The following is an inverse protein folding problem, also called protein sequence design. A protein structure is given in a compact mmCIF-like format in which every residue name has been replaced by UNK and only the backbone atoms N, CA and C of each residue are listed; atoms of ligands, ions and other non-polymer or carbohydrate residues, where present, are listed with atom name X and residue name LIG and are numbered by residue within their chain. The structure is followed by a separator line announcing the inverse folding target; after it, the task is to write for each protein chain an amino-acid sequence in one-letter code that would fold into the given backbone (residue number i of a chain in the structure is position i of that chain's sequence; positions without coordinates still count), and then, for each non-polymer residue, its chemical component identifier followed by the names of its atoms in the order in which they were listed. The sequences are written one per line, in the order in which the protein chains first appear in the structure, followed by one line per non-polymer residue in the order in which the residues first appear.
data_IF_432205403246
#
_entry.id   IF_432205403246
#
_cell.length_a   1.000
_cell.length_b   1.000
_cell.length_c   1.000
_cell.angle_alpha   90.00
_cell.angle_beta   90.00
_cell.angle_gamma   90.00
#
_symmetry.space_group_name_H-M   'P 1'
#
loop_
_entity.id
_entity.type
_entity.pdbx_description
1 polymer ?
#
# COMPACT_ATOMS: atom_id res chain seq x y z
N UNK A 1 -72.83 -6.20 -27.51
CA UNK A 1 -72.31 -5.39 -25.97
C UNK A 1 -71.12 -6.51 -25.52
N UNK A 2 -69.92 -4.51 -25.35
CA UNK A 2 -68.48 -4.87 -24.61
C UNK A 2 -68.86 -5.71 -23.15
N UNK A 3 -67.75 -5.58 -22.66
CA UNK A 3 -67.13 -6.63 -21.95
C UNK A 3 -66.79 -6.85 -20.66
N UNK A 4 -65.96 -7.69 -20.04
CA UNK A 4 -65.81 -7.71 -18.59
C UNK A 4 -64.54 -8.69 -17.94
N UNK A 5 -63.18 -7.48 -18.23
CA UNK A 5 -62.09 -7.87 -17.41
C UNK A 5 -61.66 -8.59 -16.53
N UNK A 6 -60.72 -9.42 -16.35
CA UNK A 6 -59.89 -9.80 -15.09
C UNK A 6 -58.74 -9.37 -14.90
N UNK A 7 -58.61 -8.53 -14.44
CA UNK A 7 -56.98 -7.63 -13.89
C UNK A 7 -55.71 -8.47 -13.86
N UNK A 8 -54.48 -8.25 -15.25
CA UNK A 8 -53.34 -8.74 -14.40
C UNK A 8 -52.64 -7.87 -13.28
N UNK A 9 -52.67 -8.67 -12.07
CA UNK A 9 -51.75 -8.00 -11.23
C UNK A 9 -50.23 -7.33 -11.77
N UNK A 10 -49.66 -6.26 -11.36
CA UNK A 10 -48.38 -5.56 -11.51
C UNK A 10 -47.18 -6.19 -10.73
N UNK A 11 -46.13 -6.19 -11.40
CA UNK A 11 -45.09 -5.89 -11.02
C UNK A 11 -44.32 -6.30 -9.23
N UNK A 12 -43.81 -7.34 -8.98
CA UNK A 12 -43.07 -7.67 -7.90
C UNK A 12 -41.65 -7.42 -8.39
N UNK A 13 -41.27 -5.63 -8.54
CA UNK A 13 -40.10 -5.34 -8.70
C UNK A 13 -39.75 -5.97 -7.45
N UNK A 14 -38.65 -7.10 -7.61
CA UNK A 14 -37.72 -7.75 -6.47
C UNK A 14 -36.87 -6.55 -6.40
N UNK A 15 -36.72 -6.03 -4.95
CA UNK A 15 -35.34 -5.38 -4.36
C UNK A 15 -34.23 -6.10 -4.45
N UNK A 16 -33.66 -6.21 -5.44
CA UNK A 16 -32.31 -6.96 -5.58
C UNK A 16 -31.40 -6.58 -4.45
N UNK A 17 -31.31 -7.09 -3.24
CA UNK A 17 -30.14 -6.83 -2.24
C UNK A 17 -28.64 -7.13 -2.98
N UNK A 18 -28.35 -5.70 -3.05
CA UNK A 18 -27.45 -5.46 -3.15
C UNK A 18 -26.27 -6.03 -2.58
N UNK A 19 -25.71 -7.43 -2.94
CA UNK A 19 -24.84 -8.13 -2.52
C UNK A 19 -23.47 -6.98 -1.88
N UNK A 20 -23.24 -7.42 -0.65
CA UNK A 20 -22.24 -6.25 0.28
C UNK A 20 -20.59 -6.75 -1.01
N UNK A 21 -19.70 -6.08 -0.71
CA UNK A 21 -18.38 -5.70 -2.03
C UNK A 21 -17.69 -6.94 -1.52
N UNK A 22 -17.17 -7.63 -2.12
CA UNK A 22 -16.00 -8.26 -1.25
C UNK A 22 -14.66 -7.18 -1.19
N UNK A 23 -13.89 -7.09 -0.06
CA UNK A 23 -13.04 -5.74 0.59
C UNK A 23 -11.41 -6.43 -0.18
N UNK A 24 -10.99 -5.74 -0.64
CA UNK A 24 -9.49 -6.46 -0.50
C UNK A 24 -8.33 -5.15 -0.08
N UNK A 25 -7.96 -5.27 1.51
CA UNK A 25 -7.22 -4.04 1.77
C UNK A 25 -5.76 -4.33 1.89
N UNK A 26 -5.37 -3.21 1.12
CA UNK A 26 -3.95 -3.47 1.69
C UNK A 26 -3.72 -2.26 2.06
N UNK A 27 -2.33 -2.35 3.04
CA UNK A 27 -1.90 -1.46 4.11
C UNK A 27 -0.25 -1.56 3.54
N UNK A 28 0.60 -0.62 3.73
CA UNK A 28 2.28 -0.40 4.38
C UNK A 28 1.96 -0.63 5.58
N UNK A 29 3.52 -1.09 5.99
CA UNK A 29 3.57 -0.60 7.57
C UNK A 29 4.15 -0.38 8.11
N UNK A 30 5.15 1.09 7.10
CA UNK A 30 6.51 1.80 8.37
C UNK A 30 4.85 3.14 8.56
N UNK A 31 5.27 4.23 9.12
CA UNK A 31 4.39 5.21 9.16
C UNK A 31 2.86 4.99 8.82
N UNK A 32 2.28 3.98 8.23
CA UNK A 32 0.92 3.57 8.22
C UNK A 32 0.43 2.87 8.98
N UNK A 33 1.06 1.14 9.86
CA UNK A 33 0.72 0.43 10.59
C UNK A 33 1.14 1.25 11.91
N UNK A 34 2.42 1.49 12.06
CA UNK A 34 3.36 1.59 12.65
C UNK A 34 3.43 3.47 12.75
N UNK A 35 3.34 4.00 13.67
CA UNK A 35 3.39 5.59 13.93
C UNK A 35 5.09 6.19 13.69
N UNK A 36 5.71 5.51 13.29
CA UNK A 36 7.41 5.99 12.76
C UNK A 36 8.06 4.96 11.95
N UNK A 37 8.95 5.32 11.43
CA UNK A 37 9.65 4.77 10.45
C UNK A 37 10.53 3.64 11.36
N UNK A 38 10.38 2.11 11.25
CA UNK A 38 11.32 0.84 11.52
C UNK A 38 12.00 0.41 11.15
N UNK A 39 12.68 0.62 10.21
CA UNK A 39 13.79 0.54 9.20
C UNK A 39 14.82 0.44 9.76
N UNK A 40 15.44 0.96 10.82
CA UNK A 40 16.49 1.16 11.58
C UNK A 40 16.84 -0.19 12.66
N UNK A 41 15.44 -0.39 13.06
CA UNK A 41 15.17 -1.66 14.31
C UNK A 41 15.46 -2.46 13.79
N UNK A 42 16.05 -2.88 12.08
CA UNK A 42 15.56 -4.52 11.46
C UNK A 42 17.38 -4.75 11.35
N UNK A 43 18.25 -3.95 11.47
CA UNK A 43 19.74 -4.47 11.73
C UNK A 43 20.01 -5.07 12.67
N UNK A 44 21.24 -5.00 13.14
CA UNK A 44 21.93 -5.43 14.55
C UNK A 44 21.87 -3.98 15.20
N UNK A 45 21.84 -3.51 15.96
CA UNK A 45 22.05 -2.29 16.83
C UNK A 45 23.41 -2.00 16.58
N UNK A 46 23.86 -2.62 16.66
CA UNK A 46 25.69 -2.28 16.79
C UNK A 46 26.40 -2.89 15.53
N UNK A 47 26.10 -2.32 14.44
CA UNK A 47 27.10 -2.48 13.25
C UNK A 47 27.99 -1.99 13.23
N UNK A 48 29.18 -2.22 12.02
CA UNK A 48 30.29 -1.61 11.50
C UNK A 48 30.42 -1.49 9.87
N UNK A 49 29.62 -0.43 8.92
CA UNK A 49 29.57 0.83 9.21
C UNK A 49 28.11 0.85 10.36
N UNK A 50 27.87 1.88 10.89
CA UNK A 50 26.69 2.55 12.16
C UNK A 50 25.45 2.25 10.91
N UNK A 51 24.32 1.87 10.83
CA UNK A 51 23.42 2.14 10.22
C UNK A 51 23.19 3.45 9.63
N UNK A 52 23.34 4.41 10.46
CA UNK A 52 23.11 5.53 10.34
C UNK A 52 23.63 6.22 8.76
N UNK A 53 24.76 5.58 8.88
CA UNK A 53 26.12 6.41 7.75
C UNK A 53 25.50 6.03 6.04
N UNK A 54 25.03 4.56 7.01
CA UNK A 54 24.12 3.63 5.34
C UNK A 54 22.72 4.42 4.60
N UNK A 55 21.96 5.35 5.44
CA UNK A 55 21.08 6.23 5.59
C UNK A 55 21.34 7.28 4.89
N UNK A 56 22.63 8.16 5.55
CA UNK A 56 23.19 9.55 5.01
C UNK A 56 23.53 9.19 3.82
N UNK A 57 24.52 8.33 3.32
CA UNK A 57 25.09 7.92 2.03
C UNK A 57 23.63 7.75 1.11
N UNK A 58 22.62 7.24 1.33
CA UNK A 58 21.37 7.13 0.58
C UNK A 58 20.78 8.61 0.26
N UNK A 59 20.90 9.53 1.02
CA UNK A 59 20.21 10.74 0.88
C UNK A 59 21.05 11.48 0.25
N UNK A 60 22.70 10.98 0.21
CA UNK A 60 23.69 11.40 -0.74
C UNK A 60 22.81 10.88 -2.47
N UNK A 61 22.86 10.10 -2.77
CA UNK A 61 22.66 9.30 -3.51
C UNK A 61 21.15 9.97 -4.54
N UNK A 62 20.58 10.12 -3.48
CA UNK A 62 19.14 10.84 -3.76
C UNK A 62 18.99 11.96 -4.69
N UNK A 63 19.68 13.29 -3.61
CA UNK A 63 19.97 14.49 -4.05
C UNK A 63 20.96 14.82 -5.26
N UNK A 64 21.83 13.52 -5.12
CA UNK A 64 22.81 13.51 -6.95
C UNK A 64 21.54 13.30 -8.32
N UNK A 65 20.82 11.97 -7.94
CA UNK A 65 19.96 11.97 -8.81
C UNK A 65 18.98 13.06 -9.33
N UNK A 66 18.30 13.38 -7.91
CA UNK A 66 17.17 14.24 -8.16
C UNK A 66 17.93 15.56 -9.49
N UNK A 67 19.46 16.00 -8.44
CA UNK A 67 19.80 16.92 -9.69
C UNK A 67 19.54 17.35 -10.58
N UNK A 68 20.22 15.81 -11.18
CA UNK A 68 20.34 15.02 -12.23
C UNK A 68 19.27 15.10 -13.23
N UNK A 69 18.33 14.39 -12.72
CA UNK A 69 17.02 13.88 -13.45
C UNK A 69 16.47 15.49 -13.83
N UNK A 70 16.23 16.64 -12.60
CA UNK A 70 16.08 17.58 -13.03
C UNK A 70 16.23 18.76 -14.18
N UNK A 71 17.74 18.05 -14.23
CA UNK A 71 18.42 18.62 -15.70
C UNK A 71 18.24 18.49 -16.93
N UNK A 72 17.45 17.03 -16.75
CA UNK A 72 16.97 16.26 -18.08
C UNK A 72 15.88 17.11 -19.46
N UNK A 73 16.28 17.73 -19.92
CA UNK A 73 15.11 18.29 -21.00
C UNK A 73 14.66 17.84 -21.83
N UNK A 74 14.80 16.77 -22.69
CA UNK A 74 13.73 16.30 -22.90
C UNK A 74 13.25 15.23 -22.06
N UNK A 75 12.01 14.70 -22.04
CA UNK A 75 11.24 13.70 -21.07
C UNK A 75 10.83 12.73 -22.27
N UNK A 76 11.04 11.65 -22.33
CA UNK A 76 10.45 10.46 -23.35
C UNK A 76 8.90 9.74 -23.13
N UNK A 77 9.15 10.11 -21.99
CA UNK A 77 7.65 9.64 -21.47
C UNK A 77 6.52 10.11 -21.69
N UNK A 78 5.47 10.05 -22.18
CA UNK A 78 4.47 10.77 -22.46
C UNK A 78 3.14 10.34 -21.28
N UNK A 79 2.43 11.13 -20.95
CA UNK A 79 1.12 10.83 -20.22
C UNK A 79 0.48 9.31 -20.34
N UNK A 80 0.41 9.45 -21.63
CA UNK A 80 -0.06 7.72 -22.23
C UNK A 80 0.62 6.68 -21.59
N UNK A 81 2.31 6.63 -21.63
CA UNK A 81 3.14 6.12 -21.17
C UNK A 81 2.80 5.83 -20.00
N UNK A 82 2.42 6.45 -19.01
CA UNK A 82 2.81 6.63 -17.45
C UNK A 82 1.35 6.28 -17.16
N UNK A 83 0.50 6.30 -18.04
CA UNK A 83 -0.97 5.29 -17.87
C UNK A 83 -0.95 3.57 -18.17
N UNK A 84 -0.10 3.27 -19.05
CA UNK A 84 0.50 1.91 -19.11
C UNK A 84 1.40 1.77 -17.63
N UNK A 85 2.29 2.12 -17.33
CA UNK A 85 3.45 1.77 -16.59
C UNK A 85 2.54 1.31 -15.20
N UNK A 86 1.98 2.59 -14.78
CA UNK A 86 1.23 2.36 -13.63
C UNK A 86 -0.07 1.86 -14.02
N UNK A 87 -0.48 1.09 -14.79
CA UNK A 87 -1.87 0.48 -14.96
C UNK A 87 -3.36 1.63 -14.72
N UNK A 88 -2.75 2.38 -14.52
CA UNK A 88 -4.05 3.63 -14.56
C UNK A 88 -5.19 3.37 -15.89
N UNK A 89 -6.14 4.28 -15.67
CA UNK A 89 -7.26 3.83 -15.86
C UNK A 89 -7.08 4.63 -17.46
N UNK A 90 -7.23 3.79 -18.68
CA UNK A 90 -7.45 4.99 -20.00
C UNK A 90 -7.68 5.88 -20.28
N UNK A 91 -8.57 6.66 -19.68
CA UNK A 91 -9.18 7.59 -19.82
C UNK A 91 -8.47 8.50 -18.77
N UNK A 92 -7.23 7.67 -18.02
CA UNK A 92 -6.64 9.41 -16.93
C UNK A 92 -5.95 9.89 -17.88
N UNK A 93 -5.18 9.77 -18.89
CA UNK A 93 -3.92 10.36 -19.55
C UNK A 93 -4.23 12.03 -19.81
N UNK A 94 -5.28 12.72 -19.84
CA UNK A 94 -5.69 13.76 -20.65
C UNK A 94 -6.03 14.33 -18.92
N UNK A 95 -6.11 13.32 -17.76
CA UNK A 95 -6.25 14.36 -16.35
C UNK A 95 -4.97 13.97 -15.66
N UNK A 96 -3.70 13.72 -15.75
CA UNK A 96 -2.79 13.73 -15.42
C UNK A 96 -2.20 15.34 -15.71
N UNK A 97 -2.12 16.05 -14.73
CA UNK A 97 -1.17 17.20 -14.68
C UNK A 97 -0.20 17.12 -14.76
N UNK A 98 1.31 17.90 -15.82
CA UNK A 98 2.67 17.76 -15.85
C UNK A 98 3.20 17.59 -14.69
N UNK A 99 2.43 18.12 -13.58
CA UNK A 99 3.15 18.28 -12.35
C UNK A 99 3.53 16.27 -11.63
N UNK A 100 2.07 15.98 -11.57
CA UNK A 100 1.28 14.49 -10.94
C UNK A 100 2.55 13.44 -12.24
N UNK A 101 2.52 13.75 -13.28
CA UNK A 101 3.21 12.94 -14.78
C UNK A 101 4.55 13.28 -14.19
N UNK A 102 5.43 14.07 -14.07
CA UNK A 102 6.90 14.20 -13.73
C UNK A 102 6.98 13.42 -12.49
N UNK A 103 6.18 13.68 -11.67
CA UNK A 103 6.51 13.14 -10.30
C UNK A 103 6.70 11.22 -10.07
N UNK A 104 5.36 11.10 -11.35
CA UNK A 104 5.61 9.43 -11.55
C UNK A 104 6.98 9.09 -12.25
N UNK A 105 7.00 9.49 -13.28
CA UNK A 105 8.25 9.50 -13.73
C UNK A 105 9.50 9.70 -13.19
N UNK A 106 9.63 10.50 -11.75
CA UNK A 106 10.77 10.52 -11.15
C UNK A 106 10.57 9.27 -10.64
N UNK A 107 9.40 8.79 -9.87
CA UNK A 107 9.33 8.03 -8.65
C UNK A 107 9.31 6.59 -9.26
N UNK A 108 9.14 6.42 -10.70
CA UNK A 108 9.63 5.08 -11.40
C UNK A 108 11.47 5.27 -11.70
N UNK A 109 11.72 5.90 -11.73
CA UNK A 109 13.40 5.87 -11.97
C UNK A 109 14.10 5.91 -10.94
N UNK A 110 13.35 6.23 -9.68
CA UNK A 110 13.97 5.66 -8.54
C UNK A 110 14.76 4.65 -8.08
N UNK A 111 14.51 3.39 -9.22
CA UNK A 111 14.85 2.18 -9.08
C UNK A 111 16.39 1.84 -8.71
N UNK A 112 16.97 2.63 -9.68
CA UNK A 112 18.70 2.68 -9.64
C UNK A 112 18.95 3.25 -8.48
N UNK A 113 18.19 4.23 -7.94
CA UNK A 113 19.08 4.57 -6.48
C UNK A 113 18.75 3.72 -5.20
N UNK A 114 17.65 3.15 -5.39
CA UNK A 114 17.43 1.90 -4.63
C UNK A 114 17.98 1.31 -4.34
N UNK A 115 18.35 0.29 -5.74
CA UNK A 115 19.39 -0.73 -6.06
C UNK A 115 21.09 -0.62 -5.46
N UNK A 116 21.46 1.03 -5.64
CA UNK A 116 22.49 1.07 -5.19
C UNK A 116 22.61 1.53 -3.48
N UNK A 117 21.43 1.69 -3.34
CA UNK A 117 21.59 1.41 -2.06
C UNK A 117 21.60 0.32 -0.87
N UNK A 118 20.91 -0.66 -1.59
CA UNK A 118 20.46 -1.97 -1.31
C UNK A 118 22.20 -2.56 -1.66
N UNK A 119 22.59 -3.12 -2.91
CA UNK A 119 24.33 -2.68 -3.41
C UNK A 119 25.43 -2.69 -1.90
N UNK A 120 25.08 -1.06 -1.36
CA UNK A 120 26.07 -0.36 -0.28
C UNK A 120 25.57 -1.38 0.79
N UNK A 121 24.40 -1.35 1.00
CA UNK A 121 24.03 -2.34 2.56
C UNK A 121 24.69 -3.82 2.42
N UNK A 122 24.24 -4.68 1.20
CA UNK A 122 24.80 -6.14 1.16
C UNK A 122 26.68 -5.69 1.37
N UNK A 123 27.37 -5.15 0.67
CA UNK A 123 28.69 -5.02 0.57
C UNK A 123 29.32 -4.23 2.71
N UNK A 124 28.45 -3.52 2.82
CA UNK A 124 28.85 -3.31 4.10
C UNK A 124 28.50 -4.63 5.61
N UNK A 125 27.79 -5.48 5.24
CA UNK A 125 28.04 -6.92 5.58
C UNK A 125 27.40 -6.76 6.81
N UNK A 126 26.41 -5.76 7.25
CA UNK A 126 25.47 -5.38 8.23
C UNK A 126 24.28 -6.54 8.74
N UNK A 127 24.05 -7.02 7.77
CA UNK A 127 23.35 -8.57 7.78
C UNK A 127 23.64 -9.99 7.90
N UNK A 128 25.31 -9.78 7.51
CA UNK A 128 26.33 -11.00 8.22
C UNK A 128 25.95 -11.69 10.02
N UNK A 129 25.59 -12.74 9.90
CA UNK A 129 25.08 -13.32 11.12
C UNK A 129 24.16 -12.59 11.91
N UNK A 130 23.19 -11.76 10.81
CA UNK A 130 21.75 -11.23 11.58
C UNK A 130 20.83 -12.21 12.04
N UNK A 131 20.47 -12.40 13.05
CA UNK A 131 19.54 -13.16 14.10
C UNK A 131 18.41 -13.08 13.91
N UNK A 132 17.35 -13.70 12.93
CA UNK A 132 15.70 -13.13 13.11
C UNK A 132 15.40 -13.19 14.53
N UNK A 133 15.78 -14.06 15.45
CA UNK A 133 14.67 -13.99 16.53
C UNK A 133 14.84 -12.47 17.41
N UNK A 134 16.39 -12.02 17.44
CA UNK A 134 16.49 -10.50 18.06
C UNK A 134 15.50 -9.23 17.14
N UNK A 135 15.52 -9.64 15.79
CA UNK A 135 14.73 -8.90 15.25
C UNK A 135 13.43 -8.89 15.59
N UNK A 136 12.66 -10.24 15.26
CA UNK A 136 11.48 -10.55 16.30
C UNK A 136 10.72 -9.86 17.73
N UNK A 137 11.85 -10.08 18.47
CA UNK A 137 11.66 -9.83 19.73
C UNK A 137 11.90 -8.00 19.72
N UNK A 138 12.59 -7.26 18.40
CA UNK A 138 12.69 -5.61 19.16
C UNK A 138 11.07 -5.20 18.18
N UNK A 139 10.57 -6.56 17.16
CA UNK A 139 9.31 -6.23 17.17
C UNK A 139 7.63 -6.17 17.68
N UNK A 140 8.01 -6.82 18.94
CA UNK A 140 7.01 -7.54 19.42
C UNK A 140 7.38 -6.12 20.87
N UNK A 141 8.44 -5.06 20.74
CA UNK A 141 8.67 -3.80 21.65
C UNK A 141 7.76 -2.72 21.75
N UNK A 142 7.00 -2.50 22.57
CA UNK A 142 6.40 -1.25 22.47
C UNK A 142 7.14 0.19 22.69
N UNK A 143 8.78 -0.68 23.52
CA UNK A 143 9.37 0.39 23.52
C UNK A 143 10.16 0.99 22.21
N UNK A 144 10.03 -0.11 21.36
CA UNK A 144 10.83 0.31 19.87
C UNK A 144 9.61 0.37 18.47
N UNK A 145 8.70 -0.40 18.50
CA UNK A 145 7.63 -0.28 17.93
C UNK A 145 6.53 0.61 18.41
N UNK A 146 6.00 1.18 18.03
CA UNK A 146 4.93 2.29 18.69
C UNK A 146 3.92 1.67 17.30
N UNK A 147 2.46 1.12 17.61
CA UNK A 147 1.33 1.15 16.59
C UNK A 147 0.95 2.22 16.52
N UNK A 148 0.15 2.61 15.73
CA UNK A 148 -0.47 4.07 15.08
C UNK A 148 -1.67 3.76 16.05
N UNK A 149 -2.34 4.78 16.59
CA UNK A 149 -3.46 5.04 16.96
C UNK A 149 -4.77 4.08 16.14
N UNK A 150 -6.29 3.58 16.81
CA UNK A 150 -7.14 3.24 16.01
C UNK A 150 -6.87 1.44 15.48
N UNK A 151 -5.51 1.08 15.22
CA UNK A 151 -5.29 -0.28 14.96
C UNK A 151 -5.73 -1.14 15.55
N UNK A 152 -5.61 -1.19 16.50
CA UNK A 152 -6.20 -2.56 17.47
C UNK A 152 -7.77 -2.36 17.23
N UNK A 153 -8.33 -1.45 17.16
CA UNK A 153 -9.99 -1.91 16.35
C UNK A 153 -10.06 -2.41 14.99
N UNK A 154 -9.37 -1.89 14.09
CA UNK A 154 -9.32 -2.28 12.69
C UNK A 154 -8.75 -4.11 12.86
N UNK A 155 -7.61 -4.38 13.81
CA UNK A 155 -7.89 -5.57 13.96
C UNK A 155 -9.10 -7.10 14.79
N UNK A 156 -9.65 -5.71 15.48
CA UNK A 156 -10.82 -6.20 16.15
C UNK A 156 -11.56 -6.38 15.04
N UNK A 157 -12.15 -5.75 14.70
CA UNK A 157 -12.95 -5.65 13.44
C UNK A 157 -12.59 -6.82 12.35
N UNK A 158 -11.43 -6.65 11.89
CA UNK A 158 -10.99 -7.38 10.58
C UNK A 158 -11.35 -9.08 11.28
N UNK A 159 -10.66 -9.51 12.13
CA UNK A 159 -11.30 -10.73 13.16
C UNK A 159 -12.55 -11.46 13.40
N UNK A 160 -13.51 -10.53 13.44
CA UNK A 160 -14.46 -9.85 12.68
C UNK A 160 -15.42 -10.51 11.48
N UNK A 161 -14.51 -10.43 10.26
CA UNK A 161 -15.17 -11.00 9.30
C UNK A 161 -14.75 -12.10 8.30
N UNK A 162 -15.56 -12.40 7.73
CA UNK A 162 -15.50 -13.50 6.79
C UNK A 162 -14.71 -13.29 5.61
N UNK A 163 -13.08 -14.39 5.28
CA UNK A 163 -12.02 -14.28 5.06
C UNK A 163 -12.60 -14.02 3.54
N UNK A 164 -13.59 -14.46 2.82
CA UNK A 164 -14.20 -14.95 1.59
C UNK A 164 -14.99 -13.30 1.43
N UNK A 165 -15.35 -12.65 2.08
CA UNK A 165 -15.61 -10.82 2.20
C UNK A 165 -14.64 -10.11 2.05
N UNK A 166 -13.60 -10.18 3.08
CA UNK A 166 -12.71 -9.10 3.63
C UNK A 166 -11.26 -9.98 3.58
N UNK A 167 -10.12 -9.13 2.93
CA UNK A 167 -8.99 -9.84 2.87
C UNK A 167 -8.08 -8.67 3.13
N UNK A 168 -7.04 -8.91 3.73
CA UNK A 168 -5.83 -8.30 4.14
C UNK A 168 -4.17 -8.36 3.36
N UNK A 169 -4.32 -7.51 3.25
CA UNK A 169 -2.30 -7.71 2.56
C UNK A 169 -1.20 -7.01 3.05
N UNK A 170 -0.43 -7.27 3.47
CA UNK A 170 0.57 -6.11 3.62
C UNK A 170 1.60 -5.69 2.95
N UNK A 171 2.20 -4.78 1.92
CA UNK A 171 3.47 -4.53 0.98
C UNK A 171 4.00 -3.43 1.73
N UNK A 172 5.18 -3.91 1.59
CA UNK A 172 6.21 -2.90 2.33
C UNK A 172 8.01 -2.77 1.56
N UNK A 173 8.23 -1.83 1.54
CA UNK A 173 9.82 -1.91 1.06
C UNK A 173 10.50 -1.87 2.34
N UNK A 174 10.09 -2.20 3.08
CA UNK A 174 10.78 -2.81 4.47
C UNK A 174 11.50 -3.90 4.55
N UNK A 175 12.53 -3.95 5.29
CA UNK A 175 13.89 -4.95 4.60
C UNK A 175 13.67 -6.70 5.95
N UNK A 176 12.61 -6.34 6.23
CA UNK A 176 12.05 -7.85 7.11
C UNK A 176 10.92 -7.97 7.38
N UNK A 177 10.39 -9.26 6.28
CA UNK A 177 9.08 -9.50 6.83
C UNK A 177 8.78 -10.31 7.73
N UNK A 178 9.88 -10.96 8.03
CA UNK A 178 9.66 -11.52 9.08
C UNK A 178 9.54 -10.77 10.49
N UNK A 179 10.40 -9.65 10.26
CA UNK A 179 10.25 -8.26 11.52
C UNK A 179 8.50 -8.18 11.46
N UNK A 180 8.23 -7.95 10.29
CA UNK A 180 6.74 -6.99 10.27
C UNK A 180 5.81 -8.21 11.09
N UNK A 181 6.02 -9.49 10.01
CA UNK A 181 4.81 -10.56 10.61
C UNK A 181 5.06 -10.47 12.32
N UNK A 182 6.43 -10.65 12.95
CA UNK A 182 5.78 -10.74 14.68
C UNK A 182 5.47 -9.25 14.70
N UNK A 183 5.75 -8.43 14.43
CA UNK A 183 4.95 -7.07 14.99
C UNK A 183 3.52 -7.29 14.72
N UNK A 184 3.13 -7.38 13.88
CA UNK A 184 1.38 -8.32 13.51
C UNK A 184 0.76 -9.11 14.74
N UNK A 185 1.97 -10.08 14.54
CA UNK A 185 1.23 -11.57 15.48
C UNK A 185 1.51 -11.38 17.04
N UNK A 186 2.49 -10.44 17.25
CA UNK A 186 3.06 -10.63 18.89
C UNK A 186 3.20 -9.29 19.64
N UNK A 187 3.04 -8.03 18.75
CA UNK A 187 2.62 -6.45 19.22
C UNK A 187 1.63 -6.48 20.04
N UNK A 188 1.76 -6.28 21.12
CA UNK A 188 0.69 -6.07 22.59
C UNK A 188 -0.35 -5.51 21.79
N UNK A 189 -0.36 -4.35 21.02
CA UNK A 189 -1.17 -3.38 20.14
C UNK A 189 -1.15 -3.66 18.86
N UNK A 190 -1.03 -4.72 18.49
CA UNK A 190 -1.60 -5.12 17.15
C UNK A 190 -1.97 -6.25 16.97
N UNK A 191 -1.89 -7.19 17.99
CA UNK A 191 -2.14 -8.63 18.04
C UNK A 191 -3.27 -9.22 17.43
N UNK A 192 -2.85 -10.14 16.11
CA UNK A 192 -3.70 -11.00 15.45
C UNK A 192 -3.59 -12.32 16.19
N UNK A 193 -4.90 -12.51 16.32
CA UNK A 193 -5.14 -13.90 16.96
C UNK A 193 -4.28 -15.04 16.12
N UNK A 194 -3.88 -16.26 17.19
CA UNK A 194 -2.97 -17.26 16.26
C UNK A 194 -3.50 -17.90 15.30
N UNK A 195 -5.01 -18.04 15.16
CA UNK A 195 -5.44 -18.69 14.21
C UNK A 195 -6.01 -17.70 13.13
N UNK A 196 -5.70 -16.42 13.24
CA UNK A 196 -6.10 -15.19 12.14
C UNK A 196 -5.43 -15.88 10.95
N UNK A 197 -6.75 -15.82 9.76
CA UNK A 197 -6.19 -15.74 8.38
C UNK A 197 -5.16 -14.53 7.85
N UNK A 198 -5.38 -13.51 8.70
CA UNK A 198 -4.62 -12.44 8.30
C UNK A 198 -3.26 -12.30 8.96
N UNK A 199 -2.26 -11.64 8.18
CA UNK A 199 -2.73 -11.06 7.10
C UNK A 199 -2.77 -12.27 5.71
N UNK A 200 -3.63 -11.98 4.94
CA UNK A 200 -4.04 -12.84 3.88
C UNK A 200 -2.45 -12.90 3.04
N UNK A 201 -1.94 -11.97 2.82
CA UNK A 201 -0.51 -12.17 2.49
C UNK A 201 0.61 -11.17 2.88
N UNK A 202 1.45 -10.91 2.81
CA UNK A 202 2.60 -10.14 3.12
C UNK A 202 3.97 -10.28 2.32
N UNK A 203 4.20 -9.22 1.96
CA UNK A 203 4.71 -9.11 0.64
C UNK A 203 5.77 -8.18 1.31
N UNK A 204 7.00 -8.47 1.81
CA UNK A 204 8.41 -7.36 1.68
C UNK A 204 9.66 -8.20 1.59
N UNK A 205 10.42 -7.64 1.92
CA UNK A 205 12.38 -8.02 1.76
C UNK A 205 12.34 -9.28 2.67
N UNK A 206 13.56 -9.76 2.67
CA UNK A 206 13.94 -10.14 4.17
C UNK A 206 15.59 -10.57 4.22
N UNK A 207 16.78 -10.93 4.62
CA UNK A 207 17.82 -11.06 4.86
C UNK A 207 17.87 -12.45 4.53
N UNK A 208 18.96 -12.59 3.26
CA UNK A 208 18.71 -14.04 2.98
C UNK A 208 19.72 -14.68 4.12
N UNK A 209 19.17 -15.90 4.50
CA UNK A 209 19.73 -16.84 5.60
C UNK A 209 20.52 -17.50 4.82
N UNK A 210 21.97 -17.76 6.03
CA UNK A 210 22.52 -19.16 5.74
C UNK A 210 22.17 -20.50 6.43
N UNK A 211 23.03 -21.59 5.98
CA UNK A 211 22.67 -23.18 7.04
C UNK A 211 22.42 -22.80 7.88
N UNK A 212 22.75 -22.00 8.86
CA UNK A 212 22.80 -22.02 10.36
C UNK A 212 21.25 -20.99 10.78
N UNK A 213 20.52 -20.95 9.81
CA UNK A 213 19.76 -19.78 9.75
C UNK A 213 19.61 -18.56 10.46
N UNK A 214 21.28 -17.77 10.09
CA UNK A 214 21.81 -16.50 10.28
C UNK A 214 22.13 -15.80 8.78
N UNK A 215 22.32 -14.57 8.69
CA UNK A 215 22.05 -13.50 7.60
C UNK A 215 23.44 -13.95 7.33
N UNK A 216 23.13 -13.81 5.54
CA UNK A 216 24.68 -14.32 4.67
C UNK A 216 24.85 -12.76 4.14
N UNK A 217 24.17 -11.70 4.83
CA UNK A 217 24.57 -10.62 4.43
C UNK A 217 23.99 -10.39 3.41
N UNK A 218 23.02 -10.83 2.05
CA UNK A 218 22.43 -10.55 1.32
C UNK A 218 20.92 -9.68 1.58
N UNK A 219 20.29 -9.40 0.59
CA UNK A 219 18.71 -9.30 1.16
C UNK A 219 18.00 -9.82 -0.54
N UNK A 220 16.90 -10.03 -0.04
CA UNK A 220 16.11 -10.81 -0.97
C UNK A 220 15.20 -9.40 -1.93
N UNK A 221 15.65 -8.45 -1.28
CA UNK A 221 15.73 -6.94 -2.10
C UNK A 221 16.37 -6.76 -2.99
N UNK A 222 17.48 -7.68 -3.39
CA UNK A 222 18.33 -7.35 -4.66
C UNK A 222 18.49 -8.46 -5.70
N UNK A 223 17.39 -9.60 -5.49
CA UNK A 223 17.09 -10.61 -6.35
C UNK A 223 16.70 -9.90 -7.79
N UNK A 224 16.82 -10.34 -8.80
CA UNK A 224 16.25 -9.67 -10.04
C UNK A 224 15.32 -10.89 -11.11
N UNK A 225 14.73 -11.77 -10.28
CA UNK A 225 13.99 -13.25 -10.43
C UNK A 225 13.72 -13.64 -9.64
N UNK A 226 12.26 -13.77 -9.17
CA UNK A 226 11.56 -14.92 -8.69
C UNK A 226 11.80 -16.12 -9.33
N UNK A 227 11.38 -16.94 -8.96
CA UNK A 227 11.53 -18.61 -9.60
C UNK A 227 9.71 -18.26 -10.25
N UNK A 228 9.01 -17.56 -10.00
CA UNK A 228 7.38 -17.41 -10.27
C UNK A 228 7.35 -16.32 -11.42
N UNK A 229 8.38 -15.87 -11.92
CA UNK A 229 7.88 -14.50 -12.94
C UNK A 229 7.80 -13.11 -12.58
N UNK A 230 7.64 -13.48 -11.52
CA UNK A 230 7.53 -12.03 -10.21
C UNK A 230 8.28 -11.60 -10.13
N UNK A 231 8.57 -9.95 -10.65
CA UNK A 231 9.61 -8.67 -10.14
C UNK A 231 10.53 -9.00 -9.32
N UNK A 232 11.69 -9.40 -9.07
CA UNK A 232 12.28 -9.50 -7.32
C UNK A 232 12.53 -8.22 -6.78
N UNK A 233 12.38 -8.46 -5.81
CA UNK A 233 12.36 -7.50 -4.61
C UNK A 233 11.50 -5.93 -4.64
N UNK A 234 11.18 -6.26 -3.00
CA UNK A 234 10.10 -4.81 -3.03
C UNK A 234 10.96 -3.61 -2.55
N UNK A 235 11.22 -2.53 -3.64
CA UNK A 235 12.35 -1.15 -4.10
C UNK A 235 11.52 -0.04 -4.03
N UNK A 236 10.80 -0.27 -4.82
CA UNK A 236 9.97 1.17 -4.77
C UNK A 236 8.19 1.23 -4.66
N UNK A 237 7.61 2.36 -5.16
CA UNK A 237 6.29 2.49 -5.19
C UNK A 237 5.57 1.62 -6.08
N UNK A 238 6.41 1.49 -7.22
CA UNK A 238 6.32 0.71 -8.73
C UNK A 238 5.82 -0.49 -8.54
N UNK A 239 7.11 -1.17 -7.35
CA UNK A 239 6.93 -2.74 -6.67
C UNK A 239 5.78 -3.03 -6.15
N UNK A 240 5.39 -1.97 -4.93
CA UNK A 240 4.33 -2.18 -4.49
C UNK A 240 3.51 -1.92 -5.36
N UNK A 241 3.05 -1.00 -6.35
CA UNK A 241 1.90 -1.60 -7.40
C UNK A 241 1.88 -2.71 -7.68
N UNK A 242 3.44 -3.23 -8.64
CA UNK A 242 3.05 -4.40 -9.42
C UNK A 242 2.56 -5.78 -8.49
N UNK A 243 3.17 -6.03 -6.73
CA UNK A 243 2.44 -6.60 -5.65
C UNK A 243 0.96 -6.60 -5.74
N UNK A 244 0.47 -5.60 -5.86
CA UNK A 244 -0.70 -5.22 -5.88
C UNK A 244 -1.61 -5.40 -6.53
N UNK A 245 -1.19 -5.28 -7.79
CA UNK A 245 -2.04 -5.64 -9.05
C UNK A 245 -1.81 -7.02 -9.49
N UNK A 246 -0.90 -7.96 -9.19
CA UNK A 246 -0.62 -9.65 -9.16
C UNK A 246 -1.61 -10.39 -7.94
N UNK A 247 -1.70 -9.39 -7.36
CA UNK A 247 -3.24 -9.59 -5.48
C UNK A 247 -4.52 -9.77 -5.99
N UNK A 248 -4.80 -8.47 -6.94
CA UNK A 248 -5.99 -8.06 -6.95
C UNK A 248 -6.65 -9.63 -8.03
N UNK A 249 -7.72 -10.22 -7.44
CA UNK A 249 -8.21 -11.25 -8.49
C UNK A 249 -9.48 -11.01 -8.47
N UNK A 250 -10.44 -10.50 -10.03
CA UNK A 250 -11.74 -10.73 -9.81
C UNK A 250 -12.77 -11.95 -9.26
N UNK A 251 -13.32 -11.73 -8.31
CA UNK A 251 -14.19 -12.48 -7.68
C UNK A 251 -14.66 -13.51 -8.56
N UNK A 252 -13.91 -14.93 -8.23
CA UNK A 252 -13.87 -16.05 -9.44
C UNK A 252 -15.27 -17.09 -8.84
N UNK A 253 -15.59 -17.13 -10.28
CA UNK A 253 -16.76 -18.21 -9.99
C UNK A 253 -17.78 -18.26 -9.23
N UNK A 254 -19.14 -17.88 -9.59
CA UNK A 254 -20.15 -17.90 -8.91
C UNK A 254 -21.07 -16.91 -7.35
N UNK A 255 -19.83 -15.69 -7.23
CA UNK A 255 -20.45 -14.71 -6.44
C UNK A 255 -20.54 -13.50 -7.36
N UNK A 256 -22.34 -13.29 -7.44
CA UNK A 256 -21.63 -11.83 -8.15
C UNK A 256 -21.23 -10.35 -7.22
N UNK A 257 -20.94 -10.88 -6.06
CA UNK A 257 -20.27 -9.68 -5.31
C UNK A 257 -18.99 -8.98 -6.29
N UNK A 258 -18.90 -7.63 -6.42
CA UNK A 258 -17.54 -7.11 -7.26
C UNK A 258 -16.86 -6.59 -6.01
N UNK A 259 -16.02 -7.05 -6.04
CA UNK A 259 -14.53 -6.31 -5.51
C UNK A 259 -13.98 -5.21 -5.30
N UNK A 260 -13.93 -4.56 -4.39
CA UNK A 260 -13.22 -3.14 -3.92
C UNK A 260 -12.28 -3.32 -3.45
N UNK A 261 -11.15 -2.40 -3.87
CA UNK A 261 -9.71 -2.21 -3.39
C UNK A 261 -9.64 -1.44 -2.82
N UNK A 262 -8.42 -1.68 -1.69
CA UNK A 262 -8.26 -0.42 -0.95
C UNK A 262 -7.21 -0.44 -0.21
N UNK A 263 -6.04 0.56 -0.28
CA UNK A 263 -4.78 1.05 -0.02
C UNK A 263 -4.78 2.07 0.73
N UNK A 264 -3.69 1.74 1.96
CA UNK A 264 -3.81 2.81 3.12
C UNK A 264 -2.51 2.95 3.07
N UNK A 265 -1.94 4.00 2.82
CA UNK A 265 -0.32 4.26 2.50
C UNK A 265 0.11 6.21 3.43
N UNK A 266 1.34 6.38 3.63
CA UNK A 266 1.32 7.57 4.03
C UNK A 266 2.74 8.36 4.00
N UNK A 267 3.00 7.43 2.39
CA UNK A 267 4.35 8.28 1.34
C UNK A 267 4.11 8.39 -0.06
N UNK A 268 5.18 9.21 -0.36
CA UNK A 268 5.45 9.16 -1.54
C UNK A 268 5.58 7.69 -2.28
N UNK A 269 5.62 7.05 -1.46
CA UNK A 269 6.38 5.06 -2.34
C UNK A 269 4.93 4.68 -2.50
N UNK A 270 3.87 5.06 -1.44
CA UNK A 270 2.99 4.94 -1.63
C UNK A 270 2.06 5.32 -2.53
N UNK A 271 2.12 6.41 -3.33
CA UNK A 271 1.27 7.08 -4.97
C UNK A 271 0.99 6.40 -5.58
N UNK A 272 2.12 5.55 -6.41
CA UNK A 272 1.41 4.51 -7.43
C UNK A 272 -0.29 3.80 -6.69
N UNK A 273 0.22 3.21 -5.74
CA UNK A 273 -1.05 2.44 -4.87
C UNK A 273 -2.32 3.10 -4.77
N UNK A 274 -1.66 3.92 -4.34
CA UNK A 274 -3.01 4.93 -3.48
C UNK A 274 -4.06 5.46 -5.12
N UNK A 275 -3.28 5.66 -5.86
CA UNK A 275 -4.02 6.55 -7.19
C UNK A 275 -4.21 4.81 -8.06
N UNK A 276 -3.70 3.75 -7.39
CA UNK A 276 -4.64 2.42 -8.37
C UNK A 276 -5.63 1.61 -7.87
N UNK A 277 -5.47 1.94 -6.68
CA UNK A 277 -6.83 1.55 -5.74
C UNK A 277 -8.51 2.25 -5.79
N UNK A 278 -8.93 1.55 -5.89
CA UNK A 278 -10.78 2.14 -5.99
C UNK A 278 -10.85 3.36 -4.95
N UNK A 279 -10.01 2.76 -4.03
CA UNK A 279 -10.19 3.87 -2.89
C UNK A 279 -8.62 4.11 -2.31
N UNK A 280 -8.49 5.21 -2.56
CA UNK A 280 -6.71 5.35 -1.95
C UNK A 280 -6.60 5.99 -1.00
N UNK A 281 -6.17 5.91 0.53
CA UNK A 281 -6.66 5.98 1.31
C UNK A 281 -4.77 6.77 2.36
N UNK A 282 -4.30 7.92 2.07
CA UNK A 282 -3.60 8.58 2.53
C UNK A 282 -3.56 8.87 4.25
N UNK A 283 -2.50 8.14 5.22
CA UNK A 283 -2.44 8.34 6.66
C UNK A 283 -1.89 9.40 7.60
N UNK A 284 -2.08 9.65 8.18
CA UNK A 284 -1.03 10.47 8.91
C UNK A 284 -0.90 11.80 8.85
N UNK A 285 -1.49 12.47 7.73
CA UNK A 285 -1.81 13.70 7.68
C UNK A 285 -0.56 14.61 7.74
N UNK A 286 0.73 13.88 7.06
CA UNK A 286 2.09 14.77 7.03
C UNK A 286 1.85 15.98 6.36
N UNK A 287 1.61 17.30 6.78
CA UNK A 287 1.63 18.33 6.15
C UNK A 287 2.82 18.44 4.79
N UNK A 288 4.01 18.30 4.84
CA UNK A 288 4.93 18.12 3.73
C UNK A 288 4.38 16.89 2.26
N UNK A 289 3.66 16.12 2.68
CA UNK A 289 2.39 14.78 1.67
C UNK A 289 1.85 15.53 0.91
N UNK A 290 0.79 16.45 1.77
CA UNK A 290 -0.58 17.29 2.21
C UNK A 290 -0.17 18.79 0.46
N UNK A 291 0.86 19.16 1.26
CA UNK A 291 1.41 20.16 0.31
C UNK A 291 1.79 19.79 -0.84
N UNK A 292 2.68 18.41 -1.60
CA UNK A 292 2.95 18.14 -2.05
C UNK A 292 1.81 17.12 -3.22
N UNK A 293 0.72 16.60 -2.85
CA UNK A 293 -0.37 15.93 -3.15
C UNK A 293 -0.97 17.64 -3.95
N UNK A 294 -1.31 18.89 -3.11
CA UNK A 294 -1.86 19.71 -3.97
C UNK A 294 -1.23 20.28 -5.08
N UNK A 295 0.32 20.30 -4.60
CA UNK A 295 1.29 20.98 -6.09
C UNK A 295 1.23 19.53 -7.05
N UNK A 296 1.02 18.43 -7.10
CA UNK A 296 0.89 17.50 -7.93
C UNK A 296 -0.81 17.51 -8.26
N UNK A 297 -1.95 19.12 -8.10
CA UNK A 297 -2.96 18.36 -8.20
C UNK A 297 -3.72 17.17 -7.86
N UNK A 298 -3.25 16.35 -6.92
CA UNK A 298 -4.10 15.66 -6.02
C UNK A 298 -5.10 15.67 -5.58
N UNK A 299 -6.62 15.64 -5.42
CA UNK A 299 -7.17 16.36 -4.66
C UNK A 299 -7.30 15.30 -3.47
N UNK A 300 -7.11 15.81 -1.94
CA UNK A 300 -7.37 14.99 -0.54
C UNK A 300 -8.49 15.54 -0.18
N UNK A 301 -9.74 14.73 0.48
CA UNK A 301 -10.33 15.07 0.63
C UNK A 301 -10.52 14.20 1.94
N UNK A 302 -11.58 14.71 3.38
CA UNK A 302 -11.50 14.51 4.65
C UNK A 302 -12.59 13.23 4.93
N UNK A 303 -12.29 12.22 5.69
CA UNK A 303 -13.42 11.19 5.58
C UNK A 303 -14.97 11.28 5.41
N UNK A 304 -15.35 13.09 6.12
CA UNK A 304 -16.75 13.00 6.44
C UNK A 304 -16.96 13.78 4.94
N UNK A 305 -16.71 14.26 4.19
CA UNK A 305 -17.20 14.29 2.83
C UNK A 305 -16.41 13.15 1.85
N UNK A 306 -15.85 12.44 1.88
CA UNK A 306 -15.90 11.46 1.31
C UNK A 306 -17.10 10.61 1.89
N UNK A 307 -17.40 9.83 3.12
CA UNK A 307 -18.75 9.29 3.69
C UNK A 307 -20.07 9.63 2.71
N UNK A 308 -20.27 10.65 2.71
CA UNK A 308 -21.27 11.75 2.45
C UNK A 308 -21.95 11.05 0.76
N UNK A 309 -20.13 11.63 0.40
CA UNK A 309 -20.43 11.18 -1.23
C UNK A 309 -20.82 9.68 -1.37
N UNK A 310 -20.10 8.74 -0.53
CA UNK A 310 -19.95 7.73 -0.72
C UNK A 310 -21.63 7.27 -0.64
N UNK A 311 -22.35 7.71 0.48
CA UNK A 311 -23.89 7.86 0.89
C UNK A 311 -24.97 8.52 -0.49
N UNK A 312 -24.42 9.02 -1.24
CA UNK A 312 -25.35 9.85 -2.20
C UNK A 312 -24.86 9.14 -3.46
N UNK A 313 -23.44 8.47 -3.79
CA UNK A 313 -23.58 8.05 -4.75
C UNK A 313 -23.35 6.40 -4.97
N UNK A 314 -23.03 5.77 -3.67
CA UNK A 314 -22.61 4.43 -4.16
C UNK A 314 -21.12 4.51 -4.70
N UNK A 315 -21.40 3.14 -5.04
CA UNK A 315 -20.18 2.62 -5.92
C UNK A 315 -19.67 3.82 -7.40
N UNK A 316 -20.55 4.42 -7.78
CA UNK A 316 -20.30 5.68 -8.52
C UNK A 316 -18.97 6.38 -7.76
N UNK A 317 -19.21 6.57 -6.64
CA UNK A 317 -18.04 7.44 -5.87
C UNK A 317 -16.63 6.93 -5.70
N UNK A 318 -16.57 5.07 -6.58
CA UNK A 318 -15.29 4.90 -6.67
C UNK A 318 -14.36 5.50 -7.86
N UNK A 319 -12.75 6.01 -7.20
CA UNK A 319 -12.23 6.18 -8.03
C UNK A 319 -11.50 5.68 -8.82
N UNK A 320 -10.85 4.61 -8.69
CA UNK A 320 -9.74 3.91 -9.43
C UNK A 320 -8.61 5.01 -9.47
N UNK A 321 -8.26 5.89 -8.01
CA UNK A 321 -6.88 7.32 -7.93
C UNK A 321 -7.93 8.61 -8.95
N UNK A 322 -8.61 8.21 -9.72
CA UNK A 322 -9.09 9.27 -10.86
C UNK A 322 -10.45 9.41 -11.25
N UNK A 323 -11.11 8.86 -10.24
CA UNK A 323 -12.60 9.71 -10.36
C UNK A 323 -13.49 9.08 -10.57
N UNK A 324 -14.81 9.21 -10.57
CA UNK A 324 -15.74 9.33 -12.06
C UNK A 324 -16.08 10.67 -12.53
N UNK A 325 -15.55 11.81 -11.97
CA UNK A 325 -15.14 13.00 -11.92
C UNK A 325 -14.10 13.20 -12.94
N UNK A 326 -13.30 12.66 -12.95
CA UNK A 326 -12.06 13.19 -13.91
C UNK A 326 -10.77 13.60 -13.02
N UNK A 327 -10.60 13.53 -12.18
CA UNK A 327 -9.58 13.90 -11.45
C UNK A 327 -8.90 12.99 -10.23
N UNK A 328 -7.59 12.92 -10.11
CA UNK A 328 -6.92 12.16 -8.82
C UNK A 328 -7.05 12.51 -7.33
N UNK A 329 -8.08 11.58 -6.77
CA UNK A 329 -8.62 11.72 -5.63
C UNK A 329 -8.05 10.61 -4.50
N UNK A 330 -7.68 10.86 -3.32
CA UNK A 330 -7.28 10.49 -2.36
C UNK A 330 -8.28 10.74 -0.66
N UNK A 331 -8.57 9.49 0.15
CA UNK A 331 -9.17 10.28 1.39
C UNK A 331 -7.82 10.67 2.25
N UNK A 332 -8.02 11.53 2.87
CA UNK A 332 -6.93 11.99 4.27
C UNK A 332 -7.10 11.72 4.80
N UNK A 333 -6.30 10.77 6.18
CA UNK A 333 -6.99 10.68 7.51
C UNK A 333 -6.02 11.09 8.11
N UNK A 334 -6.31 10.89 9.49
CA UNK A 334 -5.31 11.26 10.62
C UNK A 334 -4.85 10.15 11.33
N UNK A 335 -5.59 9.10 11.31
CA UNK A 335 -5.26 7.52 11.91
C UNK A 335 -6.30 6.43 11.64
N UNK A 336 -6.13 5.40 11.83
CA UNK A 336 -6.99 4.12 11.91
C UNK A 336 -8.87 3.95 12.18
N UNK A 337 -9.07 4.88 13.54
CA UNK A 337 -10.20 5.23 13.52
C UNK A 337 -10.94 5.58 12.08
N UNK A 338 -10.48 6.77 11.83
CA UNK A 338 -11.54 7.26 10.36
C UNK A 338 -11.28 6.46 9.51
N UNK A 339 -10.18 5.14 9.21
CA UNK A 339 -10.11 4.02 8.25
C UNK A 339 -10.97 3.12 8.33
N UNK A 340 -11.28 2.98 10.06
CA UNK A 340 -12.66 2.34 10.52
C UNK A 340 -13.69 2.55 10.23
N UNK A 341 -13.93 4.24 10.37
CA UNK A 341 -15.14 4.54 9.74
C UNK A 341 -15.54 4.49 8.44
N UNK A 342 -14.61 4.14 7.44
CA UNK A 342 -14.51 4.12 6.27
C UNK A 342 -14.93 2.56 6.03
N UNK A 343 -13.67 1.39 6.44
CA UNK A 343 -14.23 -0.28 5.81
C UNK A 343 -15.44 -0.43 6.70
N UNK A 344 -16.43 -0.06 7.98
CA UNK A 344 -17.62 -0.18 8.23
C UNK A 344 -18.73 0.55 6.89
N UNK A 345 -18.89 1.66 6.09
CA UNK A 345 -19.22 2.41 5.06
C UNK A 345 -19.76 1.56 3.86
N UNK A 346 -18.53 0.19 4.46
CA UNK A 346 -18.23 -0.58 2.42
C UNK A 346 -18.49 -1.60 3.11
N UNK A 347 -18.33 -2.19 4.21
CA UNK A 347 -19.03 -3.78 4.60
C UNK A 347 -20.61 -3.50 4.88
#
# INVERSE_FOLDING_TARGET
MSPSSALTSPLDHGVQQQQQPRLQLFFDWDETITAHDTLSLIPPQHTTPPFADLGSAYMQDLESFHSEFQQKKNRDTTPQDLVSIYGLHPGSAPHLTPELAAELEYLHALDQVELTSVNRTERSGIFVGWDPVHAQERAKSREFVQIRTGWRDVVTWLVEQDSREVEMHVISVSWSATFILAGLRSHPDSLLPPASTYPTTLNANDPVLNTNNLGAGALSKSSSKSESGVKAGIRTGKHKLDVLRSLVHPASGTTTATTITIYVGDSSTDLPCLLHAHIGILIGNKHSMLTKLDGLGVVVENVDAFLERWQEMGRRALGGGIGSTQEPRLVGVADWVDVLRIFRALS
#
